data_IF_654011435021
#
_entry.id   IF_654011435021
#
_cell.length_a   1.000
_cell.length_b   1.000
_cell.length_c   1.000
_cell.angle_alpha   90.00
_cell.angle_beta   90.00
_cell.angle_gamma   90.00
#
_symmetry.space_group_name_H-M   'P 1'
#
loop_
_entity.id
_entity.type
_entity.pdbx_description
1 polymer ?
#
# COMPACT_ATOMS: atom_id res chain seq x y z
N UNK A 1 -12.48 16.54 0.49
CA UNK A 1 -12.32 15.41 -0.62
C UNK A 1 -12.07 15.88 -2.24
N UNK A 2 -10.82 16.02 -2.36
CA UNK A 2 -10.34 16.57 -3.63
C UNK A 2 -10.00 15.28 -4.07
N UNK A 3 -9.74 15.19 -5.64
CA UNK A 3 -9.40 14.80 -7.00
C UNK A 3 -8.42 14.70 -6.84
N UNK A 4 -7.13 13.76 -7.42
CA UNK A 4 -5.98 14.26 -7.85
C UNK A 4 -5.80 13.13 -8.93
N UNK A 5 -4.80 13.40 -9.99
CA UNK A 5 -4.50 12.34 -10.98
C UNK A 5 -2.98 12.39 -10.98
N UNK A 6 -2.39 11.50 -10.34
CA UNK A 6 -0.77 11.22 -10.10
C UNK A 6 0.05 10.61 -10.82
N UNK A 7 1.22 10.56 -11.15
CA UNK A 7 1.74 9.61 -11.68
C UNK A 7 3.39 9.32 -10.82
N UNK A 8 3.48 7.88 -11.25
CA UNK A 8 4.54 7.14 -10.52
C UNK A 8 6.17 7.59 -11.23
N UNK A 9 7.54 7.85 -10.39
CA UNK A 9 7.48 7.88 -9.14
C UNK A 9 6.89 8.83 -8.69
N UNK A 10 6.07 8.96 -7.19
CA UNK A 10 5.57 9.90 -6.60
C UNK A 10 6.70 11.04 -5.93
N UNK A 11 6.75 11.96 -6.11
CA UNK A 11 7.52 13.06 -5.46
C UNK A 11 6.94 13.38 -3.94
N UNK A 12 8.46 14.02 -2.85
CA UNK A 12 7.23 14.32 -1.89
C UNK A 12 6.04 15.65 -1.69
N UNK A 13 6.11 16.89 -2.57
CA UNK A 13 5.66 17.33 -3.46
C UNK A 13 4.18 17.04 -3.16
N UNK A 14 4.11 16.19 -4.40
CA UNK A 14 2.84 14.78 -4.80
C UNK A 14 2.33 14.63 -3.59
N UNK A 15 3.13 14.39 -2.62
CA UNK A 15 2.35 13.12 -1.20
C UNK A 15 2.01 14.32 -0.04
N UNK A 16 2.80 15.23 -0.14
CA UNK A 16 2.48 16.66 0.78
C UNK A 16 0.98 17.23 1.03
N UNK A 17 0.87 17.47 -0.72
CA UNK A 17 -0.52 17.78 -0.65
C UNK A 17 -1.80 16.92 -0.13
N UNK A 18 -1.52 15.64 -0.22
CA UNK A 18 -2.80 14.80 0.02
C UNK A 18 -3.17 14.98 1.34
N UNK A 19 -4.25 14.67 2.10
CA UNK A 19 -5.03 14.76 3.20
C UNK A 19 -6.05 13.47 2.90
N UNK A 20 -6.38 12.87 4.46
CA UNK A 20 -6.75 11.95 4.82
C UNK A 20 -8.47 11.91 4.16
N UNK A 21 -9.36 11.16 3.25
CA UNK A 21 -10.82 11.32 2.61
C UNK A 21 -10.08 12.13 1.10
N UNK A 22 -9.19 12.09 0.40
CA UNK A 22 -8.68 12.13 -0.84
C UNK A 22 -8.71 11.35 -1.72
N UNK A 23 -9.48 11.65 -3.16
CA UNK A 23 -9.45 10.09 -4.11
C UNK A 23 -8.35 10.75 -5.19
N UNK A 24 -7.46 9.04 -4.97
CA UNK A 24 -6.37 9.94 -5.78
C UNK A 24 -6.39 8.18 -7.33
N UNK A 25 -6.20 8.63 -8.46
CA UNK A 25 -6.30 7.82 -9.87
C UNK A 25 -4.48 7.91 -10.07
N UNK A 26 -4.34 6.61 -10.42
CA UNK A 26 -2.83 6.54 -10.26
C UNK A 26 -2.28 5.90 -11.41
N UNK A 27 -1.53 6.43 -12.26
CA UNK A 27 -0.97 6.02 -13.80
C UNK A 27 0.58 5.68 -13.66
N UNK A 28 1.01 5.01 -13.37
CA UNK A 28 2.60 4.51 -13.32
C UNK A 28 2.98 3.07 -12.99
N UNK A 29 3.77 2.83 -12.96
CA UNK A 29 4.79 1.28 -11.80
C UNK A 29 4.45 1.45 -10.49
N UNK A 30 3.84 0.42 -10.56
CA UNK A 30 3.37 0.55 -8.67
C UNK A 30 3.93 -1.37 -8.66
N UNK A 31 4.41 -1.26 -7.51
CA UNK A 31 5.03 -3.26 -6.83
C UNK A 31 4.24 -3.79 -5.75
N UNK A 32 3.91 -5.30 -6.64
CA UNK A 32 3.46 -5.95 -5.62
C UNK A 32 4.24 -6.62 -4.53
N UNK A 33 3.99 -6.73 -2.82
CA UNK A 33 4.25 -7.17 -1.73
C UNK A 33 3.92 -8.11 -0.54
N UNK A 34 3.69 -8.75 -0.25
CA UNK A 34 3.35 -8.91 0.74
C UNK A 34 4.13 -9.94 1.53
N UNK A 35 3.53 -10.37 2.29
CA UNK A 35 4.23 -11.29 3.66
C UNK A 35 5.16 -12.00 3.47
N UNK A 36 5.57 -13.05 2.56
CA UNK A 36 7.00 -13.50 2.56
C UNK A 36 7.76 -12.58 1.76
N UNK A 37 7.75 -11.92 0.66
CA UNK A 37 8.01 -10.76 0.02
C UNK A 37 8.25 -9.49 0.81
N UNK A 38 8.01 -9.45 1.55
CA UNK A 38 8.34 -7.84 3.10
C UNK A 38 9.48 -8.54 3.52
N UNK A 39 9.66 -9.71 4.39
CA UNK A 39 10.51 -10.76 4.50
C UNK A 39 11.73 -10.75 3.99
N UNK A 40 11.81 -11.62 3.03
CA UNK A 40 13.15 -11.25 2.21
C UNK A 40 13.93 -10.02 2.05
N UNK A 41 12.74 -9.05 1.71
CA UNK A 41 13.20 -7.28 0.91
C UNK A 41 14.27 -7.06 2.97
N UNK A 42 13.62 -7.41 3.97
CA UNK A 42 14.13 -6.67 5.25
C UNK A 42 15.48 -7.59 5.24
N UNK A 43 15.21 -8.88 5.37
CA UNK A 43 16.64 -9.84 5.66
C UNK A 43 17.60 -9.43 4.46
N UNK A 44 17.21 -9.25 3.48
CA UNK A 44 18.40 -8.60 2.14
C UNK A 44 18.99 -7.71 2.66
N UNK A 45 18.29 -6.66 3.06
CA UNK A 45 18.35 -4.84 3.71
C UNK A 45 19.05 -5.11 5.20
N UNK A 46 19.26 -6.18 5.49
CA UNK A 46 19.82 -6.48 6.80
C UNK A 46 21.49 -7.05 6.79
N UNK A 47 21.70 -7.75 5.11
CA UNK A 47 22.90 -7.89 4.94
C UNK A 47 24.07 -6.80 4.10
N UNK A 48 22.90 -5.97 4.10
CA UNK A 48 23.27 -4.53 3.45
C UNK A 48 23.52 -4.71 1.76
N UNK A 49 22.53 -5.89 1.50
CA UNK A 49 21.99 -5.69 -0.58
C UNK A 49 20.96 -5.12 -0.61
N UNK A 50 21.09 -4.33 -1.78
CA UNK A 50 20.15 -3.28 -2.08
C UNK A 50 18.57 -4.07 -2.47
N UNK A 51 17.68 -3.41 -2.64
CA UNK A 51 16.41 -4.15 -2.61
C UNK A 51 15.83 -4.07 -3.96
N UNK A 52 14.72 -5.17 -4.42
CA UNK A 52 14.63 -5.89 -5.51
C UNK A 52 13.84 -4.49 -6.51
N UNK A 53 13.83 -3.55 -6.35
CA UNK A 53 12.89 -2.04 -7.19
C UNK A 53 13.66 -1.08 -6.13
N UNK A 54 13.61 0.43 -7.00
CA UNK A 54 14.19 1.15 -6.12
C UNK A 54 13.13 1.68 -4.95
N UNK A 55 13.46 1.96 -4.13
CA UNK A 55 12.17 2.51 -2.98
C UNK A 55 11.64 4.05 -3.04
N UNK A 56 12.74 4.62 -3.78
CA UNK A 56 12.45 6.38 -3.74
C UNK A 56 11.26 6.58 -4.67
N UNK A 57 10.21 7.13 -4.15
CA UNK A 57 8.60 6.97 -4.94
C UNK A 57 8.39 5.79 -5.15
N UNK A 58 8.79 4.58 -5.02
CA UNK A 58 7.81 3.65 -5.05
C UNK A 58 6.50 3.47 -4.81
N UNK A 59 5.42 2.89 -4.95
CA UNK A 59 4.30 2.38 -4.41
C UNK A 59 4.19 0.86 -3.89
N UNK A 60 4.01 0.43 -3.08
CA UNK A 60 4.14 -0.93 -2.44
C UNK A 60 1.81 -1.54 -2.67
N UNK A 61 2.31 -2.27 -3.65
CA UNK A 61 0.55 -2.90 -3.38
C UNK A 61 0.31 -4.42 -2.38
N UNK A 62 -0.22 -4.34 -1.71
CA UNK A 62 -0.67 -5.38 -1.24
C UNK A 62 -1.25 -6.54 -1.62
N UNK A 63 -1.00 -7.15 -2.69
CA UNK A 63 -1.81 -8.13 -3.47
C UNK A 63 -1.28 -9.32 -3.52
N UNK A 64 -2.02 -10.56 -3.45
CA UNK A 64 -1.99 -11.76 -4.02
C UNK A 64 -2.80 -11.85 -5.01
N UNK A 65 -2.41 -11.71 -6.56
CA UNK A 65 -3.53 -11.62 -7.47
C UNK A 65 -3.45 -13.55 -7.98
N UNK A 66 -5.02 -13.34 -8.37
CA UNK A 66 -5.09 -14.65 -9.16
C UNK A 66 -4.45 -14.95 -10.36
N UNK A 67 -4.74 -16.31 -10.37
CA UNK A 67 -4.02 -16.77 -11.86
C UNK A 67 -4.68 -15.84 -13.11
N UNK A 68 -3.82 -15.68 -14.01
CA UNK A 68 -4.30 -14.43 -15.18
C UNK A 68 -5.04 -15.09 -16.08
N UNK A 69 -6.13 -14.65 -16.60
CA UNK A 69 -7.11 -15.64 -17.58
C UNK A 69 -6.57 -15.54 -18.77
N UNK A 70 -6.58 -16.22 -20.34
CA UNK A 70 -5.94 -16.18 -21.27
C UNK A 70 -6.13 -14.65 -22.01
N UNK A 71 -5.39 -14.21 -22.30
CA UNK A 71 -5.22 -12.37 -22.87
C UNK A 71 -5.36 -11.22 -21.64
N UNK A 72 -5.35 -11.76 -20.56
CA UNK A 72 -5.14 -10.47 -19.47
C UNK A 72 -3.69 -10.59 -18.89
N UNK A 73 -2.91 -9.48 -18.52
CA UNK A 73 -1.46 -9.60 -17.76
C UNK A 73 -1.95 -10.02 -16.36
N UNK A 74 -2.95 -9.93 -15.34
CA UNK A 74 -3.02 -10.55 -14.07
C UNK A 74 -5.08 -10.97 -13.92
N UNK A 75 -4.58 -11.53 -12.59
CA UNK A 75 -6.00 -12.08 -12.44
C UNK A 75 -6.48 -10.95 -11.78
N UNK A 76 -7.59 -11.23 -10.63
CA UNK A 76 -8.10 -10.87 -9.90
C UNK A 76 -7.31 -10.38 -8.97
N UNK A 77 -7.30 -8.71 -8.64
CA UNK A 77 -5.61 -8.10 -7.90
C UNK A 77 -6.69 -7.14 -6.90
N UNK A 78 -7.37 -7.95 -5.74
CA UNK A 78 -8.01 -7.20 -4.75
C UNK A 78 -6.76 -7.13 -3.64
N UNK A 79 -7.28 -5.84 -2.57
CA UNK A 79 -6.16 -6.11 -1.42
C UNK A 79 -5.88 -6.92 -0.72
N UNK A 80 -5.34 -7.08 0.32
CA UNK A 80 -5.03 -7.69 1.42
C UNK A 80 -4.68 -6.98 2.93
N UNK A 81 -4.74 -7.33 3.78
CA UNK A 81 -4.81 -6.88 5.04
C UNK A 81 -3.47 -6.18 5.00
N UNK A 82 -3.80 -5.25 5.81
CA UNK A 82 -2.49 -4.32 5.66
C UNK A 82 -1.30 -4.28 6.48
N UNK A 83 -1.84 -4.84 8.30
CA UNK A 83 -1.44 -5.28 9.39
C UNK A 83 -0.12 -6.26 9.59
N UNK A 84 -0.23 -6.57 8.45
CA UNK A 84 0.20 -7.74 8.90
C UNK A 84 2.11 -7.58 8.12
N UNK A 85 2.16 -6.34 7.21
CA UNK A 85 3.35 -5.82 7.32
C UNK A 85 3.81 -4.56 7.87
N UNK A 86 3.07 -4.14 8.94
CA UNK A 86 3.19 -3.24 9.66
C UNK A 86 4.88 -2.56 10.43
N UNK A 87 5.19 -4.33 11.12
CA UNK A 87 6.59 -4.40 11.21
C UNK A 87 7.44 -4.09 10.41
N UNK A 88 7.22 -4.18 9.04
CA UNK A 88 8.51 -3.96 8.04
C UNK A 88 8.22 -2.40 7.37
N UNK A 89 7.15 -1.76 7.34
CA UNK A 89 6.68 -0.72 6.43
C UNK A 89 7.51 0.61 7.07
N UNK A 90 7.66 1.12 8.46
CA UNK A 90 8.57 2.12 8.80
C UNK A 90 9.73 2.71 8.21
N UNK A 91 10.35 0.79 8.30
CA UNK A 91 11.90 1.17 7.69
C UNK A 91 11.76 1.03 6.32
N UNK A 92 10.89 0.49 5.40
CA UNK A 92 10.79 0.91 3.81
C UNK A 92 10.43 2.54 3.88
N UNK A 93 9.75 3.24 4.81
CA UNK A 93 9.71 4.60 4.42
C UNK A 93 10.80 5.66 5.21
N UNK A 94 11.28 4.94 5.76
CA UNK A 94 12.81 5.93 6.12
C UNK A 94 14.22 5.88 4.93
N UNK A 95 13.68 5.04 4.08
CA UNK A 95 14.31 4.26 2.97
C UNK A 95 13.72 5.22 1.56
N UNK A 96 12.94 5.87 1.69
CA UNK A 96 12.14 6.72 0.39
C UNK A 96 11.09 5.90 -0.46
N UNK A 97 10.45 5.13 0.44
CA UNK A 97 9.10 4.65 -0.15
C UNK A 97 7.98 5.48 0.04
N UNK A 98 7.24 6.17 -1.35
CA UNK A 98 6.29 6.84 -1.09
C UNK A 98 5.04 6.50 -0.28
N UNK A 99 4.80 5.51 -0.57
CA UNK A 99 3.21 5.11 -0.24
C UNK A 99 2.85 3.73 -0.69
N UNK A 100 1.92 2.96 0.82
CA UNK A 100 1.42 1.80 0.78
C UNK A 100 0.13 1.46 0.22
N UNK A 101 -0.44 -0.03 -0.72
CA UNK A 101 -1.86 0.09 -1.25
C UNK A 101 -2.32 -0.86 -0.40
N UNK A 102 -3.05 -0.97 0.58
CA UNK A 102 -4.06 -2.05 1.15
C UNK A 102 -5.66 -1.93 1.46
N UNK A 103 -6.07 -2.78 2.54
CA UNK A 103 -7.02 -2.60 3.34
C UNK A 103 -6.74 -2.97 4.69
N UNK A 104 -7.54 -1.71 6.04
CA UNK A 104 -7.75 -2.32 7.52
C UNK A 104 -6.96 -1.30 7.52
N UNK A 105 -6.76 -0.95 8.88
CA UNK A 105 -5.85 0.39 9.94
C UNK A 105 -4.43 -0.63 9.50
N UNK A 106 -3.72 1.14 9.96
CA UNK A 106 -1.89 0.43 10.58
C UNK A 106 -2.12 0.91 11.45
N UNK A 107 -1.10 0.40 11.91
CA UNK A 107 -0.86 0.74 13.75
C UNK A 107 0.10 2.05 13.88
N UNK A 108 0.23 2.59 15.22
CA UNK A 108 0.73 4.03 15.09
C UNK A 108 2.39 3.87 14.86
N UNK A 109 2.94 2.92 14.79
CA UNK A 109 4.50 3.06 14.17
C UNK A 109 4.43 3.32 12.88
N UNK A 110 3.08 2.83 11.60
CA UNK A 110 3.44 3.48 10.44
C UNK A 110 2.96 4.66 10.61
N UNK A 111 1.96 5.52 10.97
CA UNK A 111 1.18 6.42 11.17
C UNK A 111 2.59 7.54 11.63
N UNK A 112 3.27 7.24 12.21
CA UNK A 112 4.62 8.11 12.70
C UNK A 112 5.43 7.92 11.70
N UNK A 113 5.49 7.02 11.00
CA UNK A 113 6.58 6.86 9.96
C UNK A 113 6.00 7.69 8.61
N UNK A 114 4.65 7.69 8.42
CA UNK A 114 4.28 8.36 7.37
C UNK A 114 4.21 9.79 7.61
N UNK A 115 4.43 9.99 8.59
CA UNK A 115 4.59 11.79 9.19
C UNK A 115 5.99 12.32 8.90
N UNK A 116 7.37 11.60 9.50
CA UNK A 116 8.11 11.76 9.23
C UNK A 116 8.76 11.87 8.10
N UNK A 117 8.57 10.71 7.19
CA UNK A 117 8.99 10.85 5.36
C UNK A 117 8.37 11.40 4.90
N UNK A 118 7.18 11.84 5.20
CA UNK A 118 6.19 12.65 3.65
C UNK A 118 5.52 11.15 3.25
N UNK A 119 5.17 10.58 3.68
CA UNK A 119 4.31 9.20 3.33
C UNK A 119 3.11 9.01 2.77
N UNK A 120 2.55 7.92 2.17
CA UNK A 120 1.23 8.25 2.47
C UNK A 120 0.44 6.78 1.99
N UNK A 121 -0.62 6.20 3.21
CA UNK A 121 -1.66 5.15 2.95
C UNK A 121 -2.95 5.10 2.64
N UNK A 122 -2.11 4.46 1.53
CA UNK A 122 -4.05 4.45 0.59
C UNK A 122 -4.85 3.19 0.79
N UNK A 123 -6.41 3.07 0.59
CA UNK A 123 -6.69 2.13 0.64
C UNK A 123 -7.31 1.87 -0.76
N UNK A 124 -7.09 0.89 -1.33
CA UNK A 124 -7.85 -0.07 -3.05
C UNK A 124 -9.29 -0.70 -2.18
N UNK A 125 -10.31 -0.80 -2.65
CA UNK A 125 -11.80 -1.39 -2.29
C UNK A 125 -11.51 -2.83 -2.21
N UNK A 126 -11.87 -3.16 -0.86
CA UNK A 126 -12.30 -4.56 -0.90
C UNK A 126 -12.94 -5.01 -1.68
N UNK A 127 -12.92 -5.91 -2.18
CA UNK A 127 -14.03 -6.72 -2.83
C UNK A 127 -14.12 -6.53 -4.48
N UNK A 128 -13.70 -5.50 -5.00
CA UNK A 128 -13.24 -4.81 -6.00
C UNK A 128 -12.21 -5.12 -6.55
N UNK A 129 -11.77 -6.93 -6.99
CA UNK A 129 -10.31 -7.25 -7.29
C UNK A 129 -10.34 -7.43 -9.25
N UNK A 130 -11.66 -7.84 -9.01
CA UNK A 130 -11.69 -7.84 -10.71
C UNK A 130 -12.02 -6.46 -11.70
N UNK A 131 -12.29 -5.51 -10.70
CA UNK A 131 -12.71 -3.79 -11.13
C UNK A 131 -10.78 -3.34 -11.31
N UNK A 132 -10.35 -3.41 -9.94
CA UNK A 132 -9.33 -3.17 -9.60
C UNK A 132 -8.04 -3.75 -10.82
N UNK A 133 -8.22 -5.16 -11.20
CA UNK A 133 -7.74 -5.62 -12.50
C UNK A 133 -7.76 -5.21 -13.54
N UNK A 134 -8.66 -4.44 -13.72
CA UNK A 134 -9.02 -3.90 -15.65
C UNK A 134 -7.98 -2.75 -15.20
N UNK A 135 -7.64 -2.04 -14.50
CA UNK A 135 -6.82 -0.54 -14.38
C UNK A 135 -5.06 -1.03 -14.50
N UNK A 136 -5.18 -2.31 -14.29
CA UNK A 136 -3.75 -3.17 -14.68
C UNK A 136 -3.65 -3.19 -15.89
N UNK A 137 -2.33 -3.17 -16.89
CA UNK A 137 -2.43 -3.17 -18.04
C UNK A 137 -1.56 -3.95 -18.32
N UNK A 138 0.01 -4.28 -17.50
CA UNK A 138 0.66 -5.14 -17.34
C UNK A 138 1.39 -5.71 -16.38
N UNK A 139 2.08 -6.80 -15.91
CA UNK A 139 2.33 -7.58 -14.75
C UNK A 139 3.75 -8.28 -14.62
N UNK A 140 4.57 -7.70 -14.43
CA UNK A 140 5.77 -8.73 -14.97
C UNK A 140 6.59 -8.74 -13.28
N UNK A 141 7.52 -9.87 -13.55
CA UNK A 141 7.94 -10.83 -12.49
C UNK A 141 9.59 -10.06 -11.64
N UNK A 142 9.50 -9.37 -10.74
CA UNK A 142 10.65 -8.61 -10.80
C UNK A 142 11.80 -9.04 -9.75
N UNK A 143 11.16 -10.28 -8.43
CA UNK A 143 11.65 -10.72 -8.00
C UNK A 143 11.01 -11.87 -7.58
N UNK A 144 12.00 -12.73 -7.00
CA UNK A 144 11.16 -14.29 -5.83
C UNK A 144 10.19 -15.23 -6.28
N UNK A 145 10.16 -15.46 -7.59
CA UNK A 145 9.25 -15.67 -8.49
C UNK A 145 8.39 -17.56 -8.04
N UNK A 146 9.42 -17.62 -6.93
CA UNK A 146 8.90 -18.96 -6.86
C UNK A 146 8.21 -18.97 -5.60
N UNK A 147 7.84 -17.63 -5.00
CA UNK A 147 6.81 -17.20 -3.91
C UNK A 147 5.32 -17.20 -5.01
N UNK A 148 5.99 -17.31 -6.11
CA UNK A 148 4.33 -17.71 -7.07
C UNK A 148 3.32 -16.17 -6.78
N UNK A 149 2.07 -16.43 -5.91
CA UNK A 149 0.69 -15.18 -5.79
C UNK A 149 1.89 -14.26 -5.06
N UNK A 150 2.93 -14.10 -4.64
CA UNK A 150 3.62 -13.63 -3.02
C UNK A 150 4.90 -12.89 -3.52
N UNK A 151 5.42 -13.17 -4.93
CA UNK A 151 6.56 -12.67 -6.07
C UNK A 151 6.04 -10.91 -6.16
N UNK A 152 7.54 -10.78 -5.82
CA UNK A 152 7.34 -9.14 -6.02
C UNK A 152 7.32 -9.01 -7.67
N UNK A 153 5.65 -8.26 -8.10
CA UNK A 153 5.73 -8.17 -9.48
C UNK A 153 5.66 -6.49 -9.58
N UNK A 154 6.29 -5.98 -11.07
CA UNK A 154 6.09 -4.64 -11.43
C UNK A 154 4.90 -4.36 -12.08
N UNK A 155 3.70 -3.88 -11.96
CA UNK A 155 2.14 -3.62 -12.53
C UNK A 155 2.58 -2.26 -12.92
N UNK A 156 2.17 -1.95 -14.18
CA UNK A 156 1.90 -0.95 -14.89
C UNK A 156 0.23 -0.81 -14.44
N UNK A 157 -0.27 0.32 -13.76
CA UNK A 157 -1.39 0.55 -14.06
C UNK A 157 -1.86 1.87 -14.52
N UNK A 158 -3.29 2.03 -14.97
CA UNK A 158 -3.75 3.20 -15.55
C UNK A 158 -4.92 3.61 -14.68
N UNK A 159 -5.36 5.05 -14.25
CA UNK A 159 -6.40 5.69 -13.38
C UNK A 159 -6.91 4.27 -12.27
N UNK A 160 -5.85 3.76 -11.19
CA UNK A 160 -5.55 3.13 -10.80
C UNK A 160 -6.64 3.60 -9.28
N UNK A 161 -7.98 3.70 -9.22
CA UNK A 161 -8.58 4.46 -8.27
C UNK A 161 -7.68 3.90 -6.41
N UNK A 162 -7.79 4.69 -5.41
CA UNK A 162 -7.17 5.07 -4.65
C UNK A 162 -8.04 6.16 -3.48
N UNK A 163 -7.97 5.96 -2.31
CA UNK A 163 -8.55 6.40 -1.18
C UNK A 163 -7.30 6.58 -0.32
N UNK A 164 -7.21 8.44 0.15
CA UNK A 164 -5.71 8.43 1.18
C UNK A 164 -6.55 8.51 2.71
N UNK A 165 -6.03 7.18 3.01
CA UNK A 165 -6.78 6.53 4.63
C UNK A 165 -5.60 7.19 5.17
N UNK A 166 -4.28 7.01 5.44
CA UNK A 166 -3.79 8.25 6.25
C UNK A 166 -2.50 8.94 5.32
N UNK A 167 -2.27 10.26 5.96
CA UNK A 167 -1.74 11.11 5.02
C UNK A 167 -0.52 11.63 5.96
N UNK A 168 0.63 12.18 5.46
CA UNK A 168 1.76 12.83 6.40
C UNK A 168 1.23 13.56 7.06
N UNK A 169 0.16 14.34 7.30
CA UNK A 169 -0.24 15.30 8.48
C UNK A 169 -0.86 14.21 9.68
N UNK A 170 -0.73 13.43 9.47
CA UNK A 170 -1.13 12.39 10.85
C UNK A 170 -2.64 12.20 11.16
N UNK A 171 -3.37 12.60 9.84
CA UNK A 171 -4.71 12.49 9.98
C UNK A 171 -5.26 10.98 9.38
N UNK A 172 -6.13 10.31 9.87
CA UNK A 172 -6.87 8.94 9.37
C UNK A 172 -8.42 9.12 9.10
N UNK A 173 -8.35 8.46 8.03
CA UNK A 173 -9.93 8.47 7.65
C UNK A 173 -11.01 7.62 8.43
N UNK A 174 -10.58 6.34 8.84
CA UNK A 174 -11.14 5.25 9.66
C UNK A 174 -10.88 6.06 11.38
N UNK A 175 -12.30 6.28 11.27
CA UNK A 175 -13.41 6.79 12.86
C UNK A 175 -12.61 5.51 13.80
N UNK A 176 -12.49 6.10 14.50
CA UNK A 176 -12.23 5.56 16.01
C UNK A 176 -13.85 5.21 16.88
N UNK A 177 -14.07 4.07 16.67
CA UNK A 177 -15.79 3.93 17.63
C UNK A 177 -16.21 4.79 18.88
N UNK A 178 -16.66 5.52 18.89
CA UNK A 178 -16.77 6.47 20.20
C UNK A 178 -17.87 5.32 20.80
N UNK A 179 -17.24 4.52 21.69
CA UNK A 179 -17.31 3.39 22.97
C UNK A 179 -17.93 3.59 23.57
N UNK A 180 -17.59 4.67 24.11
CA UNK A 180 -18.68 5.85 24.78
C UNK A 180 -20.37 6.30 24.79
N UNK A 181 -20.01 6.94 23.36
CA UNK A 181 -21.60 6.85 23.09
C UNK A 181 -22.29 5.90 22.68
N UNK A 182 -21.61 4.80 22.09
CA UNK A 182 -22.30 3.36 22.20
C UNK A 182 -22.96 2.41 23.10
N UNK A 183 -22.52 2.99 24.69
CA UNK A 183 -23.24 2.52 25.77
C UNK A 183 -22.00 1.37 25.68
N UNK A 184 -21.17 1.18 25.24
CA UNK A 184 -20.21 -0.40 25.45
C UNK A 184 -18.67 0.41 25.79
N UNK A 185 -19.55 1.01 27.13
CA UNK A 185 -18.24 0.80 28.56
C UNK A 185 -18.11 -0.60 28.56
N UNK A 186 -16.63 -1.10 28.21
CA UNK A 186 -16.33 -2.26 28.66
C UNK A 186 -16.02 -1.80 30.14
N UNK A 187 -16.05 -2.47 30.89
CA UNK A 187 -15.37 -2.41 32.53
C UNK A 187 -14.20 -2.12 32.40
N UNK A 188 -12.94 -1.33 32.29
CA UNK A 188 -11.47 -1.43 33.11
C UNK A 188 -11.74 -3.40 33.82
N UNK A 189 -11.06 -4.00 33.28
CA UNK A 189 -10.25 -5.31 34.47
C UNK A 189 -8.59 -4.56 34.22
N UNK A 190 -8.28 -4.71 35.70
CA UNK A 190 -7.01 -4.32 35.73
C UNK A 190 -6.56 -5.72 36.03
#
# INVERSE_FOLDING_TARGET
MAQYNLSTPLSKDDLAKLTSGDVVFLTGTIYTARDAAHKRIIEALDKGEQPPFDLDGAIIYYVGPSPAPPGRPIGSAGPTTSCRMDTYTPRLHSLGLAATIGKGKRDAGVKAALQEHTGVYFGATGGAGALLSQCIKAAEIVAFEELGPEAVRALTVQDFPLLVINDSHGEELYAVPNLAAAGCACADGG
#
